data_IF_653685204660
#
_entry.id   IF_653685204660
#
_cell.length_a   1.000
_cell.length_b   1.000
_cell.length_c   1.000
_cell.angle_alpha   90.00
_cell.angle_beta   90.00
_cell.angle_gamma   90.00
#
_symmetry.space_group_name_H-M   'P 1'
#
loop_
_entity.id
_entity.type
_entity.pdbx_description
1 polymer ?
#
# COMPACT_ATOMS: atom_id res chain seq x y z
N UNK A 1 11.40 24.94 0.07
CA UNK A 1 10.39 23.95 0.73
C UNK A 1 9.61 23.96 1.71
N UNK A 2 8.05 23.60 1.54
CA UNK A 2 7.41 23.28 2.66
C UNK A 2 8.10 22.52 4.42
N UNK A 3 7.73 23.15 5.16
CA UNK A 3 8.15 22.31 6.48
C UNK A 3 7.52 21.01 6.86
N UNK A 4 7.65 20.18 6.78
CA UNK A 4 7.22 18.38 6.99
C UNK A 4 6.15 18.73 8.08
N UNK A 5 6.37 19.51 9.11
CA UNK A 5 5.57 19.98 10.18
C UNK A 5 4.07 20.19 9.48
N UNK A 6 4.06 20.96 8.65
CA UNK A 6 2.58 21.32 8.10
C UNK A 6 1.68 20.01 7.65
N UNK A 7 2.04 18.24 7.48
CA UNK A 7 1.35 17.73 7.33
C UNK A 7 1.30 16.23 8.59
N UNK A 8 -0.18 15.93 8.51
CA UNK A 8 -0.28 15.29 9.46
C UNK A 8 -0.31 13.54 8.42
N UNK A 9 0.43 12.90 8.72
CA UNK A 9 0.29 11.49 8.22
C UNK A 9 -0.48 10.63 9.00
N UNK A 10 -1.46 9.90 8.71
CA UNK A 10 -1.58 8.47 9.90
C UNK A 10 -1.03 7.29 9.66
N UNK A 11 -0.39 7.06 11.03
CA UNK A 11 0.49 6.05 11.33
C UNK A 11 -0.25 4.86 9.96
N UNK A 12 1.21 4.06 9.25
CA UNK A 12 1.07 3.45 8.15
C UNK A 12 0.30 2.33 8.92
N UNK A 13 0.10 1.79 10.29
CA UNK A 13 -0.47 0.65 11.04
C UNK A 13 -1.73 0.88 11.29
N UNK A 14 -2.03 2.53 11.29
CA UNK A 14 -3.49 2.83 11.42
C UNK A 14 -5.01 1.32 10.51
N UNK A 15 -5.94 1.50 11.11
CA UNK A 15 -6.55 0.21 11.09
C UNK A 15 -5.92 -1.45 11.28
N UNK A 16 -4.62 -1.12 11.36
CA UNK A 16 -3.91 -2.87 11.55
C UNK A 16 -3.54 -2.97 13.07
N UNK A 17 -4.57 -2.37 13.73
CA UNK A 17 -3.86 -2.55 15.57
C UNK A 17 -4.43 -3.84 15.77
N UNK A 18 -5.52 -4.53 14.96
CA UNK A 18 -6.08 -6.05 15.76
C UNK A 18 -6.02 -7.12 14.55
N UNK A 19 -5.36 -6.55 13.57
CA UNK A 19 -5.26 -7.69 12.29
C UNK A 19 -4.85 -8.90 13.24
N UNK A 20 -5.04 -9.98 12.24
CA UNK A 20 -4.66 -11.47 12.48
C UNK A 20 -3.20 -12.09 12.18
N UNK A 21 -2.70 -12.69 13.28
CA UNK A 21 -1.22 -13.01 13.18
C UNK A 21 -1.01 -13.38 11.33
N UNK A 22 0.63 -13.55 10.90
CA UNK A 22 0.76 -13.63 9.86
C UNK A 22 0.61 -15.15 9.30
N UNK A 23 -0.01 -15.88 8.16
CA UNK A 23 -0.12 -16.96 8.59
C UNK A 23 1.20 -17.96 8.64
N UNK A 24 0.94 -19.27 8.66
CA UNK A 24 2.40 -20.42 8.84
C UNK A 24 2.60 -20.82 7.38
N UNK A 25 1.45 -20.51 6.54
CA UNK A 25 1.69 -21.16 5.07
C UNK A 25 2.91 -20.97 4.28
N UNK A 26 3.95 -21.76 3.87
CA UNK A 26 4.85 -21.10 2.80
C UNK A 26 4.02 -20.84 1.38
N UNK A 27 4.73 -20.32 0.95
CA UNK A 27 4.70 -20.43 -0.79
C UNK A 27 5.55 -21.57 -1.33
N UNK A 28 5.07 -22.16 -2.44
CA UNK A 28 5.72 -23.53 -3.38
C UNK A 28 7.30 -23.44 -3.25
N UNK A 29 8.03 -22.16 -2.94
CA UNK A 29 9.40 -21.71 -3.21
C UNK A 29 9.99 -21.85 -1.96
N UNK A 30 9.20 -21.90 -0.69
CA UNK A 30 9.92 -21.83 0.60
C UNK A 30 10.03 -21.18 0.94
N UNK A 31 10.36 -19.77 0.40
CA UNK A 31 11.06 -18.49 0.63
C UNK A 31 10.02 -17.45 1.10
N UNK A 32 8.40 -18.05 1.44
CA UNK A 32 7.85 -16.65 1.39
C UNK A 32 6.71 -17.19 2.25
N UNK A 33 5.96 -16.51 2.93
CA UNK A 33 4.26 -16.62 3.28
C UNK A 33 3.59 -16.84 1.94
N UNK A 34 2.30 -17.61 2.22
CA UNK A 34 1.23 -17.34 1.47
C UNK A 34 0.76 -16.05 1.40
N UNK A 35 0.37 -15.00 0.40
CA UNK A 35 -0.30 -13.59 0.26
C UNK A 35 -1.79 -14.22 0.50
N UNK A 36 -2.65 -13.67 1.28
CA UNK A 36 -3.96 -13.82 1.28
C UNK A 36 -4.39 -12.97 0.21
N UNK A 37 -5.73 -13.67 -0.76
CA UNK A 37 -6.35 -12.77 -1.82
C UNK A 37 -7.13 -11.62 -1.63
N UNK A 38 -6.71 -10.75 -1.62
CA UNK A 38 -7.36 -9.24 -2.13
C UNK A 38 -8.39 -9.25 -2.51
N UNK A 39 -9.28 -9.99 -3.39
CA UNK A 39 -10.19 -9.83 -3.95
C UNK A 39 -10.55 -8.52 -5.46
N UNK A 40 -9.58 -7.73 -4.67
CA UNK A 40 -9.84 -6.66 -5.96
C UNK A 40 -8.06 -5.92 -6.34
N UNK A 41 -7.98 -5.33 -7.32
CA UNK A 41 -6.38 -4.99 -7.87
C UNK A 41 -6.43 -3.28 -7.02
N UNK A 42 -4.97 -3.07 -7.25
CA UNK A 42 -4.96 -2.12 -6.46
C UNK A 42 -5.18 -0.93 -7.28
N UNK A 43 -6.01 0.29 -6.84
CA UNK A 43 -6.37 1.70 -7.67
C UNK A 43 -4.82 2.09 -8.29
N UNK A 44 -3.62 1.73 -7.88
CA UNK A 44 -2.62 1.98 -8.65
C UNK A 44 -2.09 1.11 -10.06
N UNK A 45 -2.96 0.46 -10.43
CA UNK A 45 -3.36 0.03 -11.79
C UNK A 45 -3.66 0.90 -12.74
N UNK A 46 -4.78 1.37 -12.76
CA UNK A 46 -5.26 2.60 -13.14
C UNK A 46 -4.64 3.98 -12.80
N UNK A 47 -4.09 4.15 -12.15
CA UNK A 47 -3.65 5.96 -11.39
C UNK A 47 -2.49 6.04 -10.54
N UNK A 48 -1.89 6.66 -10.48
CA UNK A 48 -1.18 7.35 -9.91
C UNK A 48 -1.50 7.81 -8.19
N UNK A 49 -0.78 6.83 -7.02
CA UNK A 49 -1.75 7.62 -5.93
C UNK A 49 -1.13 9.06 -5.71
N UNK A 50 -2.02 9.47 -4.77
CA UNK A 50 -1.77 10.91 -4.52
C UNK A 50 -0.32 11.08 -3.54
N UNK A 51 0.25 12.24 -3.40
CA UNK A 51 0.25 13.78 -4.34
C UNK A 51 0.22 13.51 -5.87
N UNK A 52 0.43 12.10 -6.50
CA UNK A 52 1.32 12.51 -7.77
C UNK A 52 -0.29 12.91 -8.86
N UNK A 53 0.10 13.57 -9.98
CA UNK A 53 -1.21 13.90 -10.95
C UNK A 53 -1.20 13.09 -11.55
N UNK A 54 -2.02 12.55 -12.08
CA UNK A 54 -2.33 12.06 -13.50
C UNK A 54 -2.49 12.15 -14.99
N UNK A 55 -2.57 13.83 -15.29
CA UNK A 55 -2.21 14.25 -16.33
C UNK A 55 -1.11 14.28 -17.08
N UNK A 56 -1.38 14.21 -18.71
CA UNK A 56 -0.06 14.68 -19.29
C UNK A 56 0.36 15.45 -19.25
N UNK A 57 1.80 15.94 -18.64
CA UNK A 57 2.87 16.65 -19.10
C UNK A 57 3.61 16.95 -20.01
N UNK A 58 3.85 18.26 -20.80
CA UNK A 58 4.70 18.37 -21.75
C UNK A 58 3.60 18.70 -23.16
N UNK A 59 2.45 19.22 -23.60
CA UNK A 59 1.18 18.63 -24.63
C UNK A 59 1.91 20.70 -24.87
#
# INVERSE_FOLDING_TARGET
>A
MASPAHYTYPSPLAGYENAPPLPDEKAADGKSYVNPPTGVLSKSYERFTEPLDNGIRGA
#
